data_IF_937060950218
#
_entry.id   IF_937060950218
#
_cell.length_a   1.000
_cell.length_b   1.000
_cell.length_c   1.000
_cell.angle_alpha   90.00
_cell.angle_beta   90.00
_cell.angle_gamma   90.00
#
_symmetry.space_group_name_H-M   'P 1'
#
loop_
_entity.id
_entity.type
_entity.pdbx_description
1 polymer ?
#
# COMPACT_ATOMS: atom_id res chain seq x y z
N UNK A 1 61.21 13.20 -6.27
CA UNK A 1 60.33 14.21 -6.89
C UNK A 1 59.58 14.29 -8.03
N UNK A 2 58.89 14.65 -7.80
CA UNK A 2 57.82 15.12 -9.27
C UNK A 2 56.85 13.91 -8.73
N UNK A 3 55.68 14.22 -7.92
CA UNK A 3 54.31 15.50 -8.01
C UNK A 3 53.36 15.01 -8.60
N UNK A 4 51.94 14.84 -8.40
CA UNK A 4 50.58 15.05 -8.07
C UNK A 4 49.69 15.09 -9.49
N UNK A 5 49.26 14.54 -10.01
CA UNK A 5 47.88 15.36 -10.37
C UNK A 5 46.37 14.55 -10.39
N UNK A 6 45.84 14.34 -9.34
CA UNK A 6 44.37 14.38 -9.87
C UNK A 6 44.10 15.14 -11.01
N UNK A 7 43.51 14.10 -12.36
CA UNK A 7 42.26 15.04 -13.17
C UNK A 7 41.67 14.10 -13.96
N UNK A 8 40.36 13.89 -12.57
CA UNK A 8 39.29 13.73 -13.12
C UNK A 8 39.00 14.92 -14.87
N UNK A 9 38.93 14.30 -15.74
CA UNK A 9 37.65 14.72 -16.83
C UNK A 9 36.60 14.05 -17.15
N UNK A 10 35.82 13.56 -16.40
CA UNK A 10 34.30 13.56 -16.95
C UNK A 10 34.14 14.03 -18.11
N UNK A 11 34.20 12.42 -19.00
CA UNK A 11 33.90 12.68 -20.17
C UNK A 11 33.42 11.23 -20.52
N UNK A 12 32.49 10.69 -20.69
CA UNK A 12 31.04 10.26 -21.70
C UNK A 12 29.54 10.45 -21.33
N UNK A 13 29.34 11.51 -21.80
CA UNK A 13 27.65 11.46 -22.39
C UNK A 13 26.34 11.36 -21.78
N UNK A 14 26.09 11.70 -21.19
CA UNK A 14 24.51 11.45 -21.07
C UNK A 14 24.00 11.58 -22.02
N UNK A 15 23.45 10.33 -22.96
CA UNK A 15 21.83 10.84 -23.85
C UNK A 15 21.23 9.86 -23.77
N UNK A 16 19.94 10.58 -22.82
CA UNK A 16 19.04 9.90 -22.97
C UNK A 16 17.73 11.03 -23.40
N UNK A 17 17.35 10.89 -24.64
CA UNK A 17 16.10 11.49 -25.28
C UNK A 17 15.02 11.77 -25.05
N UNK A 18 14.91 13.51 -25.32
CA UNK A 18 13.92 13.86 -25.11
C UNK A 18 12.68 13.48 -25.43
N UNK A 19 11.31 12.50 -25.03
CA UNK A 19 10.01 12.27 -25.84
C UNK A 19 9.32 12.49 -24.73
N UNK A 20 7.64 13.43 -24.86
CA UNK A 20 7.30 13.25 -23.96
C UNK A 20 6.15 12.67 -23.93
N UNK A 21 5.30 12.72 -23.31
CA UNK A 21 3.65 12.22 -22.75
C UNK A 21 3.62 11.14 -21.56
N UNK A 22 2.78 11.23 -21.21
CA UNK A 22 2.13 12.04 -20.13
C UNK A 22 2.36 11.57 -18.58
N UNK A 23 2.24 12.50 -17.65
CA UNK A 23 1.67 12.59 -16.26
C UNK A 23 0.40 11.70 -15.87
N UNK A 24 0.46 10.60 -16.40
CA UNK A 24 -0.88 9.58 -16.32
C UNK A 24 -0.14 8.08 -15.03
N UNK A 25 -0.55 8.89 -13.48
CA UNK A 25 -1.39 8.11 -12.56
C UNK A 25 -0.76 5.93 -12.79
N UNK A 26 0.23 5.85 -12.19
CA UNK A 26 0.18 4.09 -12.01
C UNK A 26 -0.83 4.42 -10.71
N UNK A 27 -1.19 3.69 -10.74
CA UNK A 27 -1.81 3.67 -9.21
C UNK A 27 -0.48 2.42 -8.47
N UNK A 28 -0.23 2.58 -7.39
CA UNK A 28 0.59 1.70 -6.61
C UNK A 28 -0.39 0.29 -6.32
N UNK A 29 -0.15 -0.63 -7.44
CA UNK A 29 -1.07 -1.99 -6.91
C UNK A 29 -0.19 -2.35 -5.59
N UNK A 30 -1.07 -2.09 -4.53
CA UNK A 30 -0.43 -2.82 -3.11
C UNK A 30 -1.04 -4.34 -3.48
N UNK A 31 -0.43 -4.82 -3.79
CA UNK A 31 -0.62 -6.67 -4.21
C UNK A 31 0.42 -6.90 -2.63
N UNK A 32 -0.53 -6.35 -1.32
CA UNK A 32 -0.31 -6.82 -0.45
C UNK A 32 -0.02 -8.60 -0.69
N UNK A 33 1.37 -9.17 0.23
CA UNK A 33 1.41 -10.51 -0.22
C UNK A 33 0.43 -11.40 0.79
N UNK A 34 -0.30 -12.23 -0.44
CA UNK A 34 -1.34 -13.05 0.17
C UNK A 34 -1.68 -13.45 1.30
N UNK A 35 -1.40 -13.49 2.61
CA UNK A 35 -1.71 -14.35 3.44
C UNK A 35 -3.33 -14.59 3.18
N UNK A 36 -3.23 -16.02 3.45
CA UNK A 36 -4.72 -16.55 2.91
C UNK A 36 -5.92 -15.65 3.71
N UNK A 37 -6.48 -14.61 3.17
CA UNK A 37 -6.98 -13.83 3.72
C UNK A 37 -8.97 -14.49 3.94
N UNK A 38 -9.53 -14.63 5.06
CA UNK A 38 -10.59 -14.66 4.83
C UNK A 38 -11.68 -14.17 4.11
N UNK A 39 -12.20 -14.78 2.81
CA UNK A 39 -13.86 -14.25 2.25
C UNK A 39 -14.64 -13.30 3.36
N UNK A 40 -14.95 -12.26 2.92
CA UNK A 40 -16.24 -11.72 3.55
C UNK A 40 -16.96 -12.43 4.10
N UNK A 41 -17.73 -13.52 3.33
CA UNK A 41 -18.65 -14.62 4.60
C UNK A 41 -17.79 -15.47 5.57
N UNK A 42 -16.85 -15.48 5.17
CA UNK A 42 -16.07 -16.31 6.22
C UNK A 42 -15.99 -15.70 7.84
N UNK A 43 -15.32 -14.28 7.15
CA UNK A 43 -15.42 -13.20 8.63
C UNK A 43 -16.52 -12.78 9.27
N UNK A 44 -17.98 -13.22 8.53
CA UNK A 44 -19.08 -12.69 8.61
C UNK A 44 -19.03 -11.08 8.59
N UNK A 45 -18.61 -10.57 7.61
CA UNK A 45 -18.52 -9.38 7.30
C UNK A 45 -19.94 -8.61 7.03
N UNK A 46 -19.72 -7.52 7.96
CA UNK A 46 -20.93 -6.80 7.80
C UNK A 46 -20.79 -4.95 7.38
N UNK A 47 -21.63 -4.55 6.37
CA UNK A 47 -20.86 -2.53 5.86
C UNK A 47 -21.21 -2.22 6.61
N UNK A 48 -21.73 -2.28 8.01
CA UNK A 48 -22.53 -1.38 8.95
C UNK A 48 -21.66 -1.58 10.44
N UNK A 49 -21.53 -0.93 11.46
CA UNK A 49 -20.42 -1.23 12.64
C UNK A 49 -21.08 -1.97 13.41
N UNK A 50 -20.78 -2.55 14.26
CA UNK A 50 -21.26 -3.70 15.35
C UNK A 50 -21.76 -2.98 16.97
N UNK A 51 -22.63 -1.88 16.83
CA UNK A 51 -22.42 -0.94 18.24
C UNK A 51 -21.57 -0.01 17.60
N UNK A 52 -20.60 0.55 18.52
CA UNK A 52 -19.21 1.58 18.67
C UNK A 52 -18.01 0.83 17.34
N UNK A 53 -18.19 -0.48 17.77
CA UNK A 53 -17.31 -1.37 16.88
C UNK A 53 -17.35 -1.42 15.34
N UNK A 54 -16.40 -0.48 15.05
CA UNK A 54 -16.09 -0.61 13.17
C UNK A 54 -14.47 -1.12 12.85
N UNK A 55 -14.66 -1.05 11.45
CA UNK A 55 -13.28 -1.46 11.17
C UNK A 55 -12.21 -0.15 11.04
N UNK A 56 -12.60 1.09 11.28
CA UNK A 56 -12.09 2.53 11.26
C UNK A 56 -11.41 2.07 12.99
N UNK A 57 -12.14 1.71 13.97
CA UNK A 57 -10.94 1.28 15.29
C UNK A 57 -10.73 -0.03 15.28
N UNK A 58 -10.23 -0.62 14.27
CA UNK A 58 -9.63 -2.15 14.04
C UNK A 58 -8.25 -1.75 13.70
N UNK A 59 -7.25 -2.41 14.39
CA UNK A 59 -5.72 -2.56 13.96
C UNK A 59 -5.35 -3.00 12.88
N UNK A 60 -6.42 -3.90 12.63
CA UNK A 60 -6.73 -4.81 10.91
C UNK A 60 -7.33 -4.02 10.07
N UNK A 61 -7.32 -2.78 10.19
CA UNK A 61 -7.94 -2.01 9.23
C UNK A 61 -7.17 -1.59 8.33
N UNK A 62 -6.74 -1.55 6.98
CA UNK A 62 -5.84 -0.64 6.02
C UNK A 62 -6.43 0.37 5.23
N UNK A 63 -6.11 1.50 5.48
CA UNK A 63 -7.24 2.36 4.89
C UNK A 63 -6.51 2.73 3.39
N UNK A 64 -7.24 3.11 2.49
CA UNK A 64 -8.52 3.18 2.70
C UNK A 64 -9.74 2.60 2.36
N UNK A 65 -9.70 1.11 2.18
CA UNK A 65 -10.61 0.06 2.10
C UNK A 65 -10.29 -1.34 1.80
N UNK A 66 -8.83 -1.52 2.83
CA UNK A 66 -8.42 -2.47 2.57
C UNK A 66 -8.82 -3.34 4.51
N UNK A 67 -8.50 -4.67 4.50
CA UNK A 67 -8.00 -5.41 5.93
C UNK A 67 -6.89 -5.92 5.64
N UNK A 68 -5.79 -6.35 6.67
CA UNK A 68 -5.16 -7.24 6.84
C UNK A 68 -5.90 -9.13 6.62
N UNK A 69 -6.86 -9.07 7.00
CA UNK A 69 -7.47 -10.58 7.37
C UNK A 69 -8.94 -10.97 6.37
N UNK A 70 -9.44 -10.28 5.54
CA UNK A 70 -10.61 -10.20 4.91
C UNK A 70 -10.24 -9.94 3.96
N UNK A 71 -10.54 -10.69 2.56
CA UNK A 71 -10.41 -10.31 1.11
C UNK A 71 -11.77 -9.51 0.70
N UNK A 72 -11.29 -8.53 -0.60
CA UNK A 72 -11.87 -7.61 -0.89
C UNK A 72 -12.10 -6.22 -0.34
N UNK A 73 -12.80 -5.31 -0.87
CA UNK A 73 -12.71 -3.87 -0.17
C UNK A 73 -13.81 -4.40 0.90
N UNK A 74 -12.99 -3.21 2.28
CA UNK A 74 -13.68 -3.14 3.43
C UNK A 74 -13.90 -1.72 3.39
N UNK A 75 -14.89 -1.50 4.05
CA UNK A 75 -15.45 -0.22 4.31
C UNK A 75 -14.32 0.46 5.81
N UNK A 76 -14.77 1.72 6.14
CA UNK A 76 -14.18 2.12 7.30
C UNK A 76 -15.29 1.55 8.48
N UNK A 77 -16.62 2.16 8.24
CA UNK A 77 -17.74 1.90 9.21
C UNK A 77 -18.20 0.47 9.05
N UNK A 78 -17.16 -0.52 8.37
CA UNK A 78 -17.78 -2.07 8.26
C UNK A 78 -17.40 -2.55 9.54
N UNK A 79 -17.69 -3.91 9.81
CA UNK A 79 -17.46 -4.75 10.69
C UNK A 79 -17.00 -6.31 10.55
N UNK A 80 -16.44 -6.90 11.36
CA UNK A 80 -16.12 -8.43 11.18
C UNK A 80 -15.79 -9.29 12.21
N UNK A 81 -16.60 -10.48 12.27
CA UNK A 81 -15.51 -11.19 13.77
C UNK A 81 -14.56 -11.72 14.29
N UNK A 82 -13.75 -10.98 13.10
CA UNK A 82 -12.08 -11.27 13.58
C UNK A 82 -11.29 -9.35 14.21
N UNK A 83 -12.39 -8.87 14.15
CA UNK A 83 -12.25 -7.25 14.71
C UNK A 83 -11.19 -7.42 16.14
N UNK A 84 -10.39 -6.30 16.15
CA UNK A 84 -9.19 -6.16 16.89
C UNK A 84 -9.01 -4.76 17.19
N UNK A 85 -9.87 -4.62 18.06
CA UNK A 85 -9.50 -2.80 18.57
C UNK A 85 -8.17 -2.52 18.54
N UNK A 86 -8.22 -1.66 18.25
CA UNK A 86 -6.71 -0.55 18.08
C UNK A 86 -6.23 0.05 19.80
N UNK A 87 -5.17 -0.75 19.74
CA UNK A 87 -4.79 -0.01 21.69
C UNK A 87 -4.38 1.70 21.69
#
# INVERSE_FOLDING_TARGET
>A
MVEKRWHNSRRKVLRVAVGGIPAALLFRISQTAAADKMTRQQAEYQDTPNGIYSCGLCTLFERPKSCKVVEGDVSEDGWCKAFAMAD
#
